data_IF_948904530559
#
_entry.id   IF_948904530559
#
_cell.length_a   1.000
_cell.length_b   1.000
_cell.length_c   1.000
_cell.angle_alpha   90.00
_cell.angle_beta   90.00
_cell.angle_gamma   90.00
#
_symmetry.space_group_name_H-M   'P 1'
#
loop_
_entity.id
_entity.type
_entity.pdbx_description
1 polymer ?
#
# COMPACT_ATOMS: atom_id res chain seq x y z
N UNK A 1 15.65 -1.54 32.75
CA UNK A 1 16.15 -2.71 31.32
C UNK A 1 16.48 -2.64 30.39
N UNK A 2 15.40 -2.76 29.70
CA UNK A 2 14.82 -2.33 28.43
C UNK A 2 15.66 -1.66 27.69
N UNK A 3 15.71 -0.25 27.94
CA UNK A 3 16.82 0.68 27.36
C UNK A 3 18.36 0.34 27.29
N UNK A 4 19.09 -0.42 27.96
CA UNK A 4 20.39 -0.65 28.49
C UNK A 4 20.73 -1.85 27.34
N UNK A 5 19.66 -2.08 27.31
CA UNK A 5 19.89 -3.64 26.63
C UNK A 5 19.58 -3.42 24.99
N UNK A 6 18.88 -2.02 24.84
CA UNK A 6 18.42 -2.06 23.69
C UNK A 6 19.75 -0.98 22.47
N UNK A 7 20.38 -0.18 23.57
CA UNK A 7 21.69 0.82 23.16
C UNK A 7 22.65 -0.44 22.71
N UNK A 8 22.71 -1.64 23.74
CA UNK A 8 23.51 -2.81 23.28
C UNK A 8 23.74 -3.36 22.20
N UNK A 9 21.72 -3.48 21.57
CA UNK A 9 21.97 -4.46 20.37
C UNK A 9 21.91 -3.35 19.17
N UNK A 10 21.83 -2.39 18.92
CA UNK A 10 21.66 -1.09 17.77
C UNK A 10 23.00 -0.93 17.51
N UNK A 11 23.44 -1.13 18.36
CA UNK A 11 25.04 -0.58 17.97
C UNK A 11 26.07 -1.42 19.20
N UNK A 12 26.32 -2.70 18.65
CA UNK A 12 27.29 -3.55 19.45
C UNK A 12 28.68 -2.94 19.42
N UNK A 13 29.09 -2.78 18.20
CA UNK A 13 30.19 -2.31 17.86
C UNK A 13 30.49 -1.32 18.37
N UNK A 14 29.66 0.14 19.14
CA UNK A 14 30.50 1.34 19.48
C UNK A 14 30.78 1.53 20.59
N UNK A 15 31.51 1.93 21.25
CA UNK A 15 31.74 2.36 22.72
C UNK A 15 30.59 2.90 22.83
N UNK A 16 30.10 2.94 24.29
CA UNK A 16 28.99 3.30 25.45
C UNK A 16 28.89 4.76 24.39
N UNK A 17 30.40 5.61 24.94
CA UNK A 17 30.34 7.24 24.83
C UNK A 17 30.05 7.62 23.45
N UNK A 18 30.06 6.87 22.50
CA UNK A 18 30.02 7.01 21.20
C UNK A 18 29.08 6.92 20.06
N UNK A 19 27.85 5.82 21.54
CA UNK A 19 26.73 5.63 20.67
C UNK A 19 25.55 6.53 20.18
N UNK A 20 25.10 6.94 19.34
CA UNK A 20 24.17 7.86 18.67
C UNK A 20 22.82 7.58 18.29
N UNK A 21 22.29 6.38 18.07
CA UNK A 21 20.98 5.88 17.83
C UNK A 21 20.35 6.09 18.73
N UNK A 22 20.30 6.10 20.06
CA UNK A 22 19.15 5.98 20.70
C UNK A 22 19.69 7.24 21.88
N UNK A 23 19.06 8.40 21.88
CA UNK A 23 19.27 9.74 22.68
C UNK A 23 18.34 10.13 23.53
N UNK A 24 18.58 10.32 25.05
CA UNK A 24 17.51 10.90 25.86
C UNK A 24 17.48 12.09 25.40
N UNK A 25 15.95 12.11 25.21
CA UNK A 25 16.39 13.82 24.64
C UNK A 25 14.61 14.10 26.21
N UNK A 26 14.75 14.97 27.45
CA UNK A 26 13.93 15.40 28.18
C UNK A 26 13.37 14.16 28.74
N UNK A 27 11.61 13.67 28.66
CA UNK A 27 11.80 12.68 29.89
C UNK A 27 11.39 11.02 29.05
N UNK A 28 11.67 11.16 27.48
CA UNK A 28 11.99 10.21 26.41
C UNK A 28 12.90 9.87 25.86
N UNK A 29 13.04 9.06 24.83
CA UNK A 29 14.34 8.72 24.04
C UNK A 29 13.59 8.67 22.66
N UNK A 30 14.96 9.18 22.01
CA UNK A 30 14.64 9.39 20.49
C UNK A 30 15.36 8.26 19.81
N UNK A 31 15.00 7.69 19.05
CA UNK A 31 15.89 6.41 17.86
C UNK A 31 15.85 7.73 16.48
N UNK A 32 17.61 7.76 16.47
CA UNK A 32 17.91 8.55 15.21
C UNK A 32 17.93 7.89 14.36
N UNK A 33 17.14 7.44 12.96
CA UNK A 33 17.55 7.09 11.97
C UNK A 33 18.28 8.00 11.14
N UNK A 34 19.55 7.25 11.04
CA UNK A 34 20.65 7.87 9.81
C UNK A 34 20.46 7.66 8.46
N UNK A 35 20.08 6.43 7.92
CA UNK A 35 19.41 6.35 6.60
C UNK A 35 18.00 6.03 7.20
N UNK A 36 17.10 6.74 6.05
CA UNK A 36 15.76 6.27 5.93
C UNK A 36 15.42 5.31 4.78
N UNK A 37 16.69 4.62 4.26
CA UNK A 37 16.71 3.60 3.58
C UNK A 37 16.75 2.29 3.92
N UNK A 38 17.21 2.57 5.62
CA UNK A 38 16.94 0.94 6.61
C UNK A 38 16.25 1.19 6.79
N UNK A 39 14.75 1.63 6.68
CA UNK A 39 13.51 1.71 7.26
C UNK A 39 12.47 1.59 6.75
N UNK A 40 11.94 0.38 6.11
CA UNK A 40 10.66 0.02 5.14
C UNK A 40 9.43 1.04 5.15
N UNK A 41 9.23 1.49 6.24
CA UNK A 41 8.37 2.29 6.79
C UNK A 41 8.42 3.64 6.20
N UNK A 42 9.60 4.27 6.27
CA UNK A 42 9.98 5.65 6.12
C UNK A 42 10.07 5.55 4.77
N UNK A 43 11.43 4.63 4.10
CA UNK A 43 11.11 4.70 2.70
C UNK A 43 9.65 4.43 1.80
N UNK A 44 9.28 3.99 2.46
CA UNK A 44 7.35 3.48 2.01
C UNK A 44 6.80 4.68 2.06
N UNK A 45 6.25 5.95 2.80
CA UNK A 45 5.99 6.85 2.69
C UNK A 45 6.71 8.61 2.32
N UNK A 46 8.41 7.82 1.79
CA UNK A 46 8.91 8.63 1.06
C UNK A 46 9.00 8.25 -0.57
N UNK A 47 8.57 7.07 -0.87
CA UNK A 47 8.17 6.72 -2.20
C UNK A 47 6.69 7.10 -2.95
N UNK A 48 6.12 7.21 -1.53
CA UNK A 48 4.63 7.72 -1.58
C UNK A 48 4.65 9.13 -2.06
N UNK A 49 5.80 9.72 -1.23
CA UNK A 49 5.71 11.61 -1.51
C UNK A 49 5.88 11.74 -2.89
N UNK A 50 6.93 10.71 -3.43
CA UNK A 50 7.16 11.09 -4.46
C UNK A 50 6.54 11.07 -5.49
N UNK A 51 5.98 9.95 -5.80
CA UNK A 51 4.55 9.59 -6.47
C UNK A 51 3.50 11.00 -6.20
N UNK A 52 3.56 11.60 -5.28
CA UNK A 52 2.45 12.63 -5.05
C UNK A 52 2.86 13.88 -5.97
N UNK A 53 4.14 14.03 -5.93
CA UNK A 53 5.01 15.17 -6.08
C UNK A 53 4.74 14.97 -7.57
N UNK A 54 5.18 13.56 -8.60
CA UNK A 54 5.17 13.43 -9.85
C UNK A 54 3.55 13.45 -10.29
N UNK A 55 2.79 13.22 -9.89
CA UNK A 55 1.54 13.14 -9.71
C UNK A 55 0.92 14.72 -10.31
N UNK A 56 1.78 15.72 -9.07
CA UNK A 56 1.32 17.11 -9.19
C UNK A 56 1.70 17.85 -10.67
N UNK A 57 2.99 17.46 -11.42
CA UNK A 57 3.57 17.68 -11.82
C UNK A 57 2.64 16.97 -13.56
N UNK A 58 2.25 15.91 -13.32
CA UNK A 58 1.31 15.37 -14.42
C UNK A 58 2.49 14.08 -15.22
N UNK A 59 3.79 14.11 -14.45
CA UNK A 59 4.13 13.05 -14.88
C UNK A 59 3.76 11.39 -14.22
N UNK A 60 3.15 10.60 -15.25
CA UNK A 60 2.52 9.81 -15.38
C UNK A 60 3.49 8.57 -14.62
N UNK A 61 4.43 8.92 -15.54
CA UNK A 61 5.56 7.44 -15.50
C UNK A 61 6.25 7.26 -14.75
N UNK A 62 6.52 7.82 -13.88
CA UNK A 62 7.30 8.37 -12.61
C UNK A 62 6.29 7.98 -11.36
N UNK A 63 5.02 8.59 -11.65
CA UNK A 63 4.16 8.76 -10.59
C UNK A 63 3.65 6.96 -10.72
N UNK A 64 3.86 6.42 -11.34
CA UNK A 64 3.50 4.67 -11.39
C UNK A 64 5.15 3.91 -10.90
N UNK A 65 6.22 4.53 -11.41
CA UNK A 65 7.37 3.80 -11.03
C UNK A 65 7.60 3.96 -9.19
N UNK A 66 7.60 5.33 -8.67
CA UNK A 66 7.43 5.54 -7.22
C UNK A 66 6.13 4.48 -6.45
N UNK A 67 5.06 4.26 -7.00
CA UNK A 67 3.99 3.45 -6.90
C UNK A 67 4.06 1.62 -6.54
N UNK A 68 4.37 1.78 -7.94
CA UNK A 68 5.29 -0.07 -7.84
C UNK A 68 6.47 -0.18 -6.55
N UNK A 69 7.31 0.92 -6.89
CA UNK A 69 8.39 0.82 -5.92
C UNK A 69 8.32 0.77 -4.01
N UNK A 70 7.03 1.22 -4.26
CA UNK A 70 6.58 1.36 -2.68
C UNK A 70 5.63 -0.03 -2.25
N UNK A 71 4.87 -0.30 -3.37
CA UNK A 71 3.77 -1.59 -3.29
C UNK A 71 4.98 -2.70 -3.03
N UNK A 72 6.12 -2.65 -4.02
CA UNK A 72 7.24 -4.28 -3.39
C UNK A 72 7.72 -3.84 -1.74
N UNK A 73 8.21 -2.74 -1.43
CA UNK A 73 8.45 -2.61 0.12
C UNK A 73 7.65 -3.24 0.70
N UNK A 74 6.41 -3.27 0.90
CA UNK A 74 5.65 -3.56 1.85
C UNK A 74 5.12 -5.09 2.22
N UNK A 75 6.31 -5.76 2.73
CA UNK A 75 6.69 -7.16 2.66
C UNK A 75 5.31 -7.96 3.42
N UNK A 76 4.45 -7.86 4.20
CA UNK A 76 3.78 -8.18 4.91
C UNK A 76 2.97 -7.47 5.81
N UNK A 77 2.03 -8.17 7.03
CA UNK A 77 1.78 -7.88 8.01
C UNK A 77 2.63 -7.01 8.67
N UNK A 78 2.48 -5.69 9.71
CA UNK A 78 3.45 -4.58 10.41
C UNK A 78 3.82 -5.87 11.58
N UNK A 79 4.57 -5.56 11.64
CA UNK A 79 5.19 -6.38 13.44
C UNK A 79 4.61 -7.66 13.43
N UNK A 80 4.23 -8.72 13.03
CA UNK A 80 3.82 -10.11 13.11
C UNK A 80 3.92 -10.54 14.43
N UNK A 81 4.55 -10.04 15.52
CA UNK A 81 5.32 -10.83 16.75
C UNK A 81 4.38 -10.08 17.96
N UNK A 82 3.81 -11.71 18.46
CA UNK A 82 3.38 -10.99 19.94
C UNK A 82 1.76 -10.58 19.64
N UNK A 83 1.54 -10.56 20.25
CA UNK A 83 -0.17 -9.74 20.83
C UNK A 83 -0.42 -8.15 20.58
N UNK A 84 -0.93 -7.69 19.21
CA UNK A 84 -0.81 -6.35 18.56
C UNK A 84 -1.73 -5.33 20.06
N UNK A 85 -0.77 -4.49 20.40
CA UNK A 85 -1.13 -3.71 21.47
C UNK A 85 -1.68 -2.40 20.47
N UNK A 86 -3.10 -1.52 20.66
CA UNK A 86 -4.11 -1.04 20.01
C UNK A 86 -3.56 -0.01 19.13
N UNK A 87 -2.12 0.71 19.50
CA UNK A 87 -1.76 1.37 18.88
C UNK A 87 -1.31 0.58 17.15
N UNK A 88 -0.68 -0.50 17.70
CA UNK A 88 -0.32 -1.51 16.42
C UNK A 88 -1.34 -1.67 15.24
N UNK A 89 -3.09 -1.85 15.90
CA UNK A 89 -3.69 -1.68 15.10
C UNK A 89 -3.99 -1.05 14.12
N UNK A 90 -4.02 0.30 15.01
CA UNK A 90 -4.19 1.08 14.05
C UNK A 90 -3.29 1.46 12.68
N UNK A 91 -1.94 1.12 13.25
CA UNK A 91 -1.41 1.64 12.01
C UNK A 91 -1.45 0.99 10.68
N UNK A 92 -1.51 -0.53 11.10
CA UNK A 92 -1.95 -1.71 10.67
C UNK A 92 -2.99 -1.41 9.34
N UNK A 93 -4.10 -0.62 10.42
CA UNK A 93 -5.43 -0.59 9.17
C UNK A 93 -4.53 0.89 8.97
N UNK A 94 -4.40 1.96 9.09
CA UNK A 94 -3.17 2.73 8.25
C UNK A 94 -2.70 2.79 7.00
N UNK A 95 -1.81 1.41 6.90
CA UNK A 95 -1.31 1.28 6.04
C UNK A 95 -1.86 -0.14 4.95
N UNK A 96 -3.15 -0.69 5.56
CA UNK A 96 -4.16 -1.13 4.27
C UNK A 96 -4.53 -0.40 3.95
N UNK A 97 -4.98 0.90 4.12
CA UNK A 97 -5.68 1.56 3.61
C UNK A 97 -4.69 2.58 2.73
N UNK A 98 -3.87 2.74 2.72
CA UNK A 98 -2.03 3.34 2.30
C UNK A 98 -1.94 2.47 0.62
N UNK A 99 -2.32 1.08 1.07
CA UNK A 99 -1.16 0.21 0.37
C UNK A 99 -2.40 -0.14 -1.01
N UNK A 100 -3.64 -0.16 -0.13
CA UNK A 100 -5.15 -0.10 -1.42
C UNK A 100 -5.45 1.07 -2.41
N UNK A 101 -4.69 1.92 -1.51
CA UNK A 101 -4.71 3.50 -2.26
C UNK A 101 -3.84 3.39 -3.51
N UNK A 102 -2.73 3.15 -3.17
CA UNK A 102 -1.72 2.69 -4.26
C UNK A 102 -1.88 1.50 -5.27
N UNK A 103 -2.33 0.45 -5.03
CA UNK A 103 -2.31 0.09 -5.70
C UNK A 103 -3.46 0.28 -6.91
N UNK A 104 -5.03 0.62 -6.22
CA UNK A 104 -5.67 1.34 -7.14
C UNK A 104 -5.32 2.21 -8.31
N UNK A 105 -4.26 3.52 -7.96
CA UNK A 105 -3.65 4.42 -8.48
C UNK A 105 -2.85 3.78 -9.69
N UNK A 106 -1.55 3.02 -9.65
CA UNK A 106 -0.98 2.45 -10.15
C UNK A 106 -1.75 1.50 -11.26
N UNK A 107 -2.55 1.08 -11.02
CA UNK A 107 -3.57 -0.58 -11.81
C UNK A 107 -4.07 0.55 -12.85
N UNK A 108 -5.08 2.18 -12.86
CA UNK A 108 -5.03 2.65 -13.86
C UNK A 108 -4.39 3.65 -14.69
N UNK A 109 -2.93 3.95 -14.13
CA UNK A 109 -2.22 4.29 -14.86
C UNK A 109 -1.30 3.27 -15.80
N UNK A 110 -1.13 1.92 -15.39
CA UNK A 110 -1.04 1.12 -16.06
C UNK A 110 -2.40 0.95 -17.45
N UNK A 111 -3.36 0.73 -16.41
CA UNK A 111 -4.68 0.20 -17.48
C UNK A 111 -4.44 1.34 -18.89
N UNK A 112 -4.26 2.45 -18.82
CA UNK A 112 -4.40 3.86 -19.63
C UNK A 112 -2.93 3.68 -20.06
N UNK A 113 -1.81 3.20 -19.74
CA UNK A 113 -0.45 3.03 -20.49
C UNK A 113 -0.60 1.96 -21.23
N UNK A 114 -1.57 0.89 -21.41
CA UNK A 114 -1.50 -0.19 -22.28
C UNK A 114 -1.04 -1.52 -21.65
N UNK A 115 -0.18 -1.61 -19.95
CA UNK A 115 0.17 -2.26 -19.51
C UNK A 115 -0.62 -3.29 -18.74
N UNK A 116 -1.62 -3.81 -19.46
CA UNK A 116 -2.63 -4.71 -18.38
C UNK A 116 -3.01 -5.61 -17.74
N UNK A 117 -1.60 -6.14 -18.45
CA UNK A 117 -1.50 -7.23 -17.24
C UNK A 117 -0.61 -7.12 -15.92
N UNK A 118 0.05 -6.28 -15.94
CA UNK A 118 0.82 -5.70 -14.91
C UNK A 118 -0.55 -4.87 -13.74
N UNK A 119 -1.61 -4.16 -14.39
CA UNK A 119 -2.72 -4.03 -13.96
C UNK A 119 -3.33 -4.37 -13.37
N UNK A 120 -3.78 -5.80 -14.02
CA UNK A 120 -4.60 -6.49 -13.21
C UNK A 120 -3.56 -7.06 -11.78
N UNK A 121 -2.70 -7.13 -12.04
CA UNK A 121 -1.61 -7.89 -11.18
C UNK A 121 -1.63 -6.76 -9.88
N UNK A 122 -1.40 -5.46 -10.50
CA UNK A 122 -1.78 -4.68 -9.44
C UNK A 122 -2.99 -4.51 -8.20
N UNK A 123 -3.99 -4.69 -9.11
CA UNK A 123 -5.23 -4.43 -8.42
C UNK A 123 -5.87 -5.64 -7.95
N UNK A 124 -5.07 -6.90 -8.48
CA UNK A 124 -5.88 -7.89 -7.85
C UNK A 124 -4.68 -7.95 -6.31
N UNK A 125 -3.72 -7.47 -6.27
CA UNK A 125 -2.84 -7.73 -4.89
C UNK A 125 -3.53 -6.53 -4.22
N UNK A 126 -4.21 -5.40 -4.54
CA UNK A 126 -4.91 -4.23 -3.93
C UNK A 126 -6.31 -4.77 -3.35
N UNK A 127 -7.00 -5.80 -4.20
CA UNK A 127 -7.76 -6.37 -3.57
C UNK A 127 -7.90 -7.43 -2.29
N UNK A 128 -6.09 -8.12 -2.30
CA UNK A 128 -5.69 -8.86 -1.27
C UNK A 128 -5.70 -8.22 -0.31
N UNK A 129 -5.10 -6.89 -0.21
CA UNK A 129 -5.07 -5.75 0.69
C UNK A 129 -6.40 -5.16 1.61
N UNK A 130 -7.41 -5.09 0.46
CA UNK A 130 -8.74 -4.34 1.02
C UNK A 130 -9.35 -4.85 0.33
N UNK A 131 -10.42 -5.87 0.10
CA UNK A 131 -11.68 -6.38 -1.25
C UNK A 131 -12.48 -5.23 -0.75
N UNK A 132 -13.04 -4.55 -0.46
CA UNK A 132 -14.08 -3.57 0.19
C UNK A 132 -14.03 -2.25 -0.56
N UNK A 133 -13.06 -2.16 -1.47
CA UNK A 133 -12.77 -1.18 -2.52
C UNK A 133 -13.26 -1.29 -4.21
N UNK A 134 -14.40 -0.60 -4.32
CA UNK A 134 -14.55 -0.64 -5.34
C UNK A 134 -14.20 -0.36 -6.71
N UNK A 135 -13.60 1.04 -6.39
CA UNK A 135 -12.28 1.40 -7.37
C UNK A 135 -10.98 -0.10 -7.86
N UNK A 136 -10.87 -0.61 -6.74
CA UNK A 136 -9.62 -1.56 -6.88
C UNK A 136 -10.60 -2.83 -8.22
N UNK A 137 -12.31 -3.19 -7.92
CA UNK A 137 -12.52 -4.04 -8.47
C UNK A 137 -12.91 -3.45 -10.02
N UNK A 138 -13.19 -2.02 -10.49
CA UNK A 138 -13.93 -1.95 -11.20
C UNK A 138 -12.43 -1.46 -12.37
N UNK A 139 -10.97 -1.40 -11.94
CA UNK A 139 -9.59 -1.00 -12.16
C UNK A 139 -9.16 -2.77 -12.86
N UNK A 140 -9.88 -3.69 -12.35
CA UNK A 140 -9.25 -4.97 -12.33
C UNK A 140 -10.17 -5.48 -13.87
N UNK A 141 -11.36 -5.09 -13.71
CA UNK A 141 -12.47 -6.08 -15.15
C UNK A 141 -11.76 -4.91 -16.05
N UNK A 142 -11.49 -3.77 -15.96
CA UNK A 142 -11.05 -2.79 -17.21
C UNK A 142 -9.79 -3.45 -17.78
N UNK A 143 -8.75 -3.81 -16.65
CA UNK A 143 -7.46 -3.70 -17.04
C UNK A 143 -7.39 -5.28 -17.96
N UNK A 144 -8.41 -6.41 -17.95
CA UNK A 144 -8.53 -7.63 -18.11
C UNK A 144 -9.38 -7.43 -19.68
N UNK A 145 -10.23 -6.62 -19.73
CA UNK A 145 -11.18 -6.66 -20.87
C UNK A 145 -10.44 -5.57 -21.76
N UNK A 146 -9.47 -4.91 -21.43
CA UNK A 146 -8.42 -4.07 -22.28
C UNK A 146 -7.61 -4.96 -22.68
N UNK A 147 -6.62 -5.94 -21.69
CA UNK A 147 -5.91 -7.33 -22.14
C UNK A 147 -6.44 -8.32 -22.51
N UNK A 148 -7.76 -8.43 -23.44
CA UNK A 148 -8.42 -9.03 -24.42
C UNK A 148 -8.92 -10.84 -23.35
N UNK A 149 -9.02 -10.10 -22.04
CA UNK A 149 -9.41 -11.15 -20.98
C UNK A 149 -10.95 -10.86 -20.96
N UNK A 150 -11.92 -10.83 -21.88
CA UNK A 150 -13.29 -10.68 -21.70
C UNK A 150 -14.24 -11.53 -20.18
N UNK A 151 -13.88 -12.90 -20.63
CA UNK A 151 -14.41 -14.12 -19.39
C UNK A 151 -13.60 -13.51 -18.00
N UNK A 152 -12.42 -13.75 -17.67
CA UNK A 152 -11.57 -13.54 -16.74
C UNK A 152 -12.48 -11.64 -16.32
N UNK A 153 -12.75 -10.82 -16.75
CA UNK A 153 -13.26 -9.39 -16.83
C UNK A 153 -15.03 -9.67 -16.12
N UNK A 154 -15.75 -10.32 -16.59
CA UNK A 154 -16.77 -10.93 -16.61
C UNK A 154 -17.09 -11.45 -14.96
N UNK A 155 -15.77 -12.72 -14.60
CA UNK A 155 -15.45 -13.46 -13.70
C UNK A 155 -15.91 -12.01 -12.28
N UNK A 156 -14.42 -11.01 -12.46
CA UNK A 156 -14.08 -10.44 -11.37
C UNK A 156 -15.67 -9.26 -11.55
N UNK A 157 -16.27 -8.99 -12.35
CA UNK A 157 -17.66 -8.30 -11.91
C UNK A 157 -18.87 -8.50 -11.23
N UNK A 158 -18.47 -10.20 -11.36
CA UNK A 158 -19.74 -11.67 -10.83
C UNK A 158 -19.28 -11.20 -9.78
N UNK A 159 -17.71 -11.37 -9.14
CA UNK A 159 -17.08 -11.86 -7.54
C UNK A 159 -17.22 -10.18 -6.74
N UNK A 160 -17.33 -9.14 -7.95
CA UNK A 160 -17.96 -7.78 -7.28
C UNK A 160 -19.33 -7.21 -6.76
N UNK A 161 -19.71 -7.97 -7.69
CA UNK A 161 -21.42 -7.80 -7.13
C UNK A 161 -21.56 -8.63 -6.07
N UNK A 162 -21.36 -10.26 -5.71
CA UNK A 162 -21.16 -11.10 -4.74
C UNK A 162 -20.70 -9.85 -3.74
N UNK A 163 -19.22 -9.36 -3.20
CA UNK A 163 -19.02 -8.84 -2.12
C UNK A 163 -20.02 -7.74 -2.05
N UNK A 164 -20.50 -6.85 -3.09
CA UNK A 164 -21.72 -5.89 -2.62
C UNK A 164 -22.84 -6.40 -1.65
N UNK A 165 -23.22 -7.43 -2.51
CA UNK A 165 -24.51 -8.42 -1.74
C UNK A 165 -24.49 -8.61 -0.01
N UNK A 166 -22.91 -8.94 -0.29
CA UNK A 166 -22.29 -9.24 1.60
C UNK A 166 -22.35 -7.96 1.88
N UNK A 167 -22.56 -6.78 1.95
CA UNK A 167 -22.53 -5.38 2.52
C UNK A 167 -23.90 -5.11 2.33
N UNK A 168 -24.82 -6.18 2.12
CA UNK A 168 -26.72 -5.26 1.89
C UNK A 168 -26.61 -4.16 1.02
N UNK A 169 -25.55 -4.05 0.02
CA UNK A 169 -25.83 -2.74 -1.13
C UNK A 169 -26.11 -3.65 -2.70
N UNK A 170 -27.48 -3.68 -2.90
CA UNK A 170 -28.05 -3.96 -4.37
C UNK A 170 -27.41 -3.55 -5.35
N UNK A 171 -26.54 -3.91 -6.30
CA UNK A 171 -26.33 -3.09 -7.65
C UNK A 171 -27.61 -3.01 -8.11
N UNK A 172 -28.15 -1.45 -8.20
CA UNK A 172 -29.31 -1.29 -9.05
C UNK A 172 -28.80 -1.51 -10.73
N UNK A 173 -29.94 -2.00 -11.20
CA UNK A 173 -29.81 -2.32 -12.80
C UNK A 173 -29.68 -0.41 -13.02
N UNK A 174 -28.19 -0.17 -13.60
CA UNK A 174 -27.91 0.83 -14.17
C UNK A 174 -28.52 1.14 -15.50
N UNK A 175 -29.49 2.20 -15.12
CA UNK A 175 -30.45 3.18 -15.79
C UNK A 175 -29.97 3.08 -17.30
N UNK A 176 -30.66 2.04 -17.96
CA UNK A 176 -30.41 2.08 -19.69
C UNK A 176 -31.32 3.13 -20.12
N UNK A 177 -31.08 4.17 -20.38
CA UNK A 177 -31.82 5.36 -21.03
C UNK A 177 -32.17 4.90 -22.29
N UNK A 178 -33.41 4.81 -21.64
CA UNK A 178 -33.62 5.00 -24.17
C UNK A 178 -33.61 5.78 -24.83
N UNK A 179 -32.88 5.52 -25.43
CA UNK A 179 -32.78 6.57 -26.96
C UNK A 179 -33.07 5.86 -28.34
#
# INVERSE_FOLDING_TARGET
MAISALRGLLEPEVPREQRRLLRRTGQGYLLVVADRADHDLLRFGQLLSAADGARGRGDRDAEADHLMAAIERHSGELLPAGRPADWLLTERERLRVVLATACERVSRLLTEAGRHAEAARHAERGLDVDRYRDGLWQVLALALRAGGQPAAAALAEARYRSMLAELGVSVGPGVGDGR
#
